data_IF_773829523030
#
_entry.id   IF_773829523030
#
_cell.length_a   1.000
_cell.length_b   1.000
_cell.length_c   1.000
_cell.angle_alpha   90.00
_cell.angle_beta   90.00
_cell.angle_gamma   90.00
#
_symmetry.space_group_name_H-M   'P 1'
#
loop_
_entity.id
_entity.type
_entity.pdbx_description
1 polymer ?
#
# COMPACT_ATOMS: atom_id res chain seq x y z
N UNK A 1 11.36 -1.47 20.62
CA UNK A 1 10.59 -1.99 19.89
C UNK A 1 9.54 -1.09 18.80
N UNK A 2 9.14 -0.20 19.47
CA UNK A 2 7.89 0.71 19.03
C UNK A 2 8.78 1.34 17.72
N UNK A 3 9.92 1.82 17.49
CA UNK A 3 10.41 2.69 16.88
C UNK A 3 10.46 1.95 15.40
N UNK A 4 11.04 0.56 15.61
CA UNK A 4 11.23 -0.16 14.17
C UNK A 4 10.16 -0.68 13.48
N UNK A 5 8.89 -0.43 14.58
CA UNK A 5 7.62 -1.14 13.95
C UNK A 5 7.25 0.42 13.12
N UNK A 6 7.37 0.83 13.67
CA UNK A 6 7.17 2.82 13.26
C UNK A 6 7.30 2.94 11.85
N UNK A 7 8.98 2.51 11.99
CA UNK A 7 9.73 2.73 10.50
C UNK A 7 9.53 1.95 9.58
N UNK A 8 9.20 0.18 9.77
CA UNK A 8 8.62 -0.73 9.01
C UNK A 8 7.09 -0.24 8.55
N UNK A 9 6.14 0.12 8.84
CA UNK A 9 5.14 0.62 8.60
C UNK A 9 5.10 1.98 7.45
N UNK A 10 5.71 3.03 8.06
CA UNK A 10 5.97 4.22 6.77
C UNK A 10 6.84 3.38 5.95
N UNK A 11 7.62 2.90 5.66
CA UNK A 11 8.78 2.42 4.54
C UNK A 11 7.40 1.68 3.41
N UNK A 12 6.85 1.20 4.33
CA UNK A 12 6.08 0.15 3.82
C UNK A 12 4.65 0.64 2.90
N UNK A 13 4.59 1.38 3.77
CA UNK A 13 3.27 2.83 3.00
C UNK A 13 3.63 3.56 1.64
N UNK A 14 4.83 3.61 1.93
CA UNK A 14 5.74 4.69 0.81
C UNK A 14 6.00 3.98 -0.02
N UNK A 15 6.51 2.68 -0.16
CA UNK A 15 6.72 1.71 -1.24
C UNK A 15 5.83 1.24 -2.01
N UNK A 16 4.77 1.06 -1.40
CA UNK A 16 3.18 0.56 -1.89
C UNK A 16 2.69 1.51 -2.58
N UNK A 17 2.93 2.83 -2.36
CA UNK A 17 1.86 3.80 -2.88
C UNK A 17 2.64 4.38 -4.13
N UNK A 18 4.01 3.94 -4.37
CA UNK A 18 5.04 4.42 -5.44
C UNK A 18 4.65 4.40 -6.73
N UNK A 19 3.75 4.96 -7.24
CA UNK A 19 3.29 4.81 -8.87
C UNK A 19 4.30 5.17 -9.57
N UNK A 20 4.51 6.43 -9.41
CA UNK A 20 5.92 6.81 -10.58
C UNK A 20 7.48 5.85 -10.87
N UNK A 21 7.88 5.82 -9.59
CA UNK A 21 8.84 4.88 -9.62
C UNK A 21 8.57 3.37 -10.24
N UNK A 22 7.32 2.74 -9.51
CA UNK A 22 7.18 1.44 -10.51
C UNK A 22 7.01 1.65 -11.62
N UNK A 23 5.71 2.78 -12.15
CA UNK A 23 5.98 2.94 -13.81
C UNK A 23 7.42 3.36 -14.86
N UNK A 24 8.13 3.58 -13.88
CA UNK A 24 9.45 4.13 -14.63
C UNK A 24 10.45 3.14 -14.76
N UNK A 25 10.89 2.42 -13.71
CA UNK A 25 11.56 0.93 -13.83
C UNK A 25 11.03 -0.59 -14.50
N UNK A 26 9.69 0.22 -14.55
CA UNK A 26 8.75 -1.64 -15.21
C UNK A 26 8.28 -1.58 -16.05
N UNK A 27 8.65 -2.18 -17.29
CA UNK A 27 8.08 -1.99 -18.37
C UNK A 27 7.49 -3.49 -18.82
N UNK A 28 8.09 -4.67 -18.22
CA UNK A 28 6.94 -5.80 -18.55
C UNK A 28 5.99 -6.10 -18.10
N UNK A 29 4.83 -6.26 -18.64
CA UNK A 29 3.25 -6.28 -17.70
C UNK A 29 3.21 -6.94 -16.55
N UNK A 30 4.33 -8.32 -16.82
CA UNK A 30 3.88 -9.40 -15.72
C UNK A 30 4.41 -9.00 -14.77
N UNK A 31 5.64 -7.87 -14.55
CA UNK A 31 6.13 -7.94 -13.42
C UNK A 31 5.45 -6.50 -12.62
N UNK A 32 4.13 -5.93 -13.35
CA UNK A 32 3.72 -4.61 -13.06
C UNK A 32 3.22 -4.61 -11.61
N UNK A 33 3.67 -3.52 -10.95
CA UNK A 33 2.84 -2.92 -9.35
C UNK A 33 1.53 -2.47 -9.49
N UNK A 34 1.30 -2.94 -7.96
CA UNK A 34 -0.61 -2.74 -8.61
C UNK A 34 -1.27 -1.64 -8.86
N UNK A 35 -0.07 -0.17 -8.68
CA UNK A 35 -0.19 1.12 -9.20
C UNK A 35 0.00 1.14 -11.00
N UNK A 36 1.13 1.04 -11.07
CA UNK A 36 1.24 0.82 -12.91
C UNK A 36 0.32 -0.13 -13.28
N UNK A 37 -0.30 -1.13 -12.59
CA UNK A 37 -0.96 -2.48 -13.35
C UNK A 37 -2.68 -1.60 -13.34
N UNK A 38 -3.03 -0.97 -12.26
CA UNK A 38 -4.65 -0.36 -12.10
C UNK A 38 -4.00 0.73 -13.22
N UNK A 39 -3.75 1.72 -13.62
CA UNK A 39 -3.56 2.65 -14.51
C UNK A 39 -3.54 2.28 -15.64
N UNK A 40 -2.53 1.39 -16.50
CA UNK A 40 -2.26 0.97 -17.85
C UNK A 40 -3.11 -0.37 -17.75
N UNK A 41 -4.11 -0.67 -17.16
CA UNK A 41 -4.82 -1.85 -17.55
C UNK A 41 -6.16 -1.33 -17.78
N UNK A 42 -6.69 -0.02 -16.66
CA UNK A 42 -7.91 -0.65 -16.54
C UNK A 42 -8.23 1.44 -17.11
N UNK A 43 -7.70 2.26 -16.64
CA UNK A 43 -7.67 3.77 -17.12
C UNK A 43 -7.00 4.05 -18.07
N UNK A 44 -7.42 3.26 -19.31
CA UNK A 44 -6.92 3.04 -20.99
C UNK A 44 -7.32 4.43 -21.41
N UNK A 45 -6.79 4.80 -22.52
CA UNK A 45 -7.26 6.11 -23.31
C UNK A 45 -8.29 5.93 -23.98
N UNK A 46 -8.61 4.57 -24.26
CA UNK A 46 -9.25 4.01 -25.66
C UNK A 46 -10.64 2.97 -24.96
N UNK A 47 -10.73 2.30 -23.40
CA UNK A 47 -11.77 2.26 -22.46
C UNK A 47 -11.48 2.05 -21.35
N UNK A 48 -11.73 3.17 -20.72
CA UNK A 48 -11.65 3.19 -19.11
C UNK A 48 -12.72 2.46 -18.49
N UNK A 49 -12.50 0.86 -18.10
CA UNK A 49 -13.19 0.41 -16.90
C UNK A 49 -13.24 1.10 -15.75
N UNK A 50 -14.16 2.38 -15.43
CA UNK A 50 -13.88 2.84 -13.74
C UNK A 50 -14.60 1.50 -12.76
N UNK A 51 -15.59 0.93 -13.11
CA UNK A 51 -15.87 -0.42 -12.32
C UNK A 51 -14.34 -1.13 -11.72
N UNK A 52 -14.00 -1.60 -12.45
CA UNK A 52 -12.42 -2.53 -12.48
C UNK A 52 -11.59 -1.29 -11.99
N UNK A 53 -11.19 -0.30 -11.99
CA UNK A 53 -10.25 -0.16 -11.35
C UNK A 53 -10.69 0.99 -10.30
N UNK A 54 -12.08 0.98 -9.71
CA UNK A 54 -12.48 1.08 -8.16
C UNK A 54 -12.47 -0.03 -7.37
N UNK A 55 -12.54 -1.01 -8.05
CA UNK A 55 -12.75 -2.63 -7.53
C UNK A 55 -10.89 -3.33 -7.40
N UNK A 56 -10.43 -3.07 -8.23
CA UNK A 56 -8.94 -3.06 -8.10
C UNK A 56 -7.83 -1.94 -6.76
N UNK A 57 -8.37 -0.52 -6.74
CA UNK A 57 -8.08 0.13 -5.76
C UNK A 57 -8.57 -0.53 -4.32
N UNK A 58 -9.88 -0.71 -3.92
CA UNK A 58 -10.19 -1.73 -2.83
C UNK A 58 -8.93 -2.60 -2.56
N UNK A 59 -8.90 -3.58 -3.46
CA UNK A 59 -8.26 -4.74 -3.93
C UNK A 59 -6.96 -4.13 -3.16
N UNK A 60 -6.30 -2.88 -3.90
CA UNK A 60 -4.73 -2.29 -3.60
C UNK A 60 -4.72 -1.66 -2.00
N UNK A 61 -5.75 -1.40 -1.48
CA UNK A 61 -6.15 -1.07 0.13
C UNK A 61 -5.87 -1.84 0.96
N UNK A 62 -6.76 -3.15 0.80
CA UNK A 62 -6.59 -4.40 1.67
C UNK A 62 -5.00 -4.09 2.31
N UNK A 63 -3.95 -4.93 1.90
CA UNK A 63 -3.02 -4.86 2.48
C UNK A 63 -2.49 -4.15 3.04
N UNK A 64 -2.58 -2.66 3.19
CA UNK A 64 -2.26 -1.83 4.12
C UNK A 64 -3.20 -1.50 5.31
N UNK A 65 -4.77 -1.72 5.07
CA UNK A 65 -5.78 -1.89 5.86
C UNK A 65 -5.22 -3.30 7.40
N UNK A 66 -5.06 -4.54 6.30
CA UNK A 66 -4.49 -5.64 7.33
C UNK A 66 -2.96 -5.44 7.75
N UNK A 67 -2.11 -4.70 7.48
CA UNK A 67 -1.02 -4.48 8.04
C UNK A 67 -1.54 -3.55 9.26
N UNK A 68 -2.25 -2.60 9.47
CA UNK A 68 -2.57 -1.70 10.47
C UNK A 68 -3.21 -2.05 11.37
N UNK A 69 -4.21 -3.33 10.98
CA UNK A 69 -5.09 -4.02 11.84
C UNK A 69 -4.12 -5.01 12.90
N UNK A 70 -3.26 -5.81 12.05
CA UNK A 70 -2.12 -6.66 12.61
C UNK A 70 -1.49 -5.58 13.84
N UNK A 71 -1.03 -4.53 13.19
CA UNK A 71 0.13 -3.64 13.73
C UNK A 71 -0.39 -2.47 15.57
N UNK A 72 -1.77 -1.83 14.79
CA UNK A 72 -2.73 -1.64 15.96
C UNK A 72 -2.39 -2.20 17.78
N UNK A 73 -2.77 -3.48 17.48
CA UNK A 73 -2.27 -4.07 19.09
C UNK A 73 -0.95 -3.90 19.60
N UNK A 74 0.27 -3.60 18.47
CA UNK A 74 1.84 -3.11 19.35
C UNK A 74 1.46 -1.60 19.67
N UNK A 75 0.98 -1.19 18.77
CA UNK A 75 0.95 0.51 18.90
C UNK A 75 0.76 0.71 20.63
N UNK A 76 -0.93 -0.56 20.73
CA UNK A 76 -1.98 0.12 22.43
C UNK A 76 -0.57 -0.64 23.56
N UNK A 77 -0.15 -1.44 23.19
CA UNK A 77 0.46 -2.22 24.64
C UNK A 77 2.50 -1.24 24.09
N UNK A 78 2.61 -0.54 23.03
CA UNK A 78 4.01 -0.01 23.74
C UNK A 78 3.32 1.56 24.27
N UNK A 79 1.88 1.91 23.94
CA UNK A 79 1.87 3.05 24.66
C UNK A 79 1.59 3.50 25.99
N UNK A 80 0.83 1.76 26.68
CA UNK A 80 0.68 1.75 27.87
C UNK A 80 2.01 1.40 28.77
N UNK A 81 2.84 1.10 27.89
CA UNK A 81 4.04 0.53 28.39
C UNK A 81 5.19 1.77 28.84
N UNK A 82 5.28 3.15 27.80
CA UNK A 82 5.48 4.18 27.87
C UNK A 82 5.29 5.38 29.27
N UNK A 83 3.62 4.70 28.97
CA UNK A 83 2.96 5.73 30.39
C UNK A 83 3.49 5.33 31.96
N UNK A 84 3.49 3.87 32.18
CA UNK A 84 4.24 3.63 33.27
C UNK A 84 5.91 4.07 34.07
N UNK A 85 6.06 5.29 33.52
CA UNK A 85 7.35 6.10 34.14
C UNK A 85 6.66 7.51 34.16
#
# INVERSE_FOLDING_TARGET
>A
MAPIITVFLYSFMWSWNDLLYSLTLIISADLRTVGPGLLLNYLNESNSDWGGAMAASLMASLPVTVAFIALQRFFIQGATAGAVK
#
